data_IF_635533971645
#
_entry.id   IF_635533971645
#
_cell.length_a   1.000
_cell.length_b   1.000
_cell.length_c   1.000
_cell.angle_alpha   90.00
_cell.angle_beta   90.00
_cell.angle_gamma   90.00
#
_symmetry.space_group_name_H-M   'P 1'
#
loop_
_entity.id
_entity.type
_entity.pdbx_description
1 polymer ?
#
# COMPACT_ATOMS: atom_id res chain seq x y z
N UNK A 1 45.60 -6.95 10.29
CA UNK A 1 44.17 -7.20 9.75
C UNK A 1 43.05 -5.86 9.86
N UNK A 2 42.78 -5.25 8.78
CA UNK A 2 42.21 -3.84 9.23
C UNK A 2 40.95 -3.97 9.58
N UNK A 3 40.61 -2.99 10.77
CA UNK A 3 38.93 -3.70 11.04
C UNK A 3 38.53 -2.66 10.69
N UNK A 4 38.90 -1.55 10.03
CA UNK A 4 37.99 -0.41 9.56
C UNK A 4 37.65 -0.93 7.97
N UNK A 5 38.56 -1.59 7.10
CA UNK A 5 38.43 -2.48 5.67
C UNK A 5 37.55 -3.64 5.60
N UNK A 6 37.67 -3.70 7.31
CA UNK A 6 36.43 -5.47 7.42
C UNK A 6 34.85 -4.49 7.54
N UNK A 7 34.99 -4.02 8.23
CA UNK A 7 33.85 -2.83 8.19
C UNK A 7 33.02 -2.08 7.07
N UNK A 8 33.79 -1.59 6.19
CA UNK A 8 33.46 -0.89 5.00
C UNK A 8 33.04 -2.17 3.98
N UNK A 9 33.94 -3.27 4.07
CA UNK A 9 33.42 -4.44 3.26
C UNK A 9 32.07 -5.43 3.73
N UNK A 10 31.46 -5.16 5.20
CA UNK A 10 30.09 -5.80 5.94
C UNK A 10 29.31 -4.43 5.28
N UNK A 11 29.64 -3.18 5.26
CA UNK A 11 28.32 -2.38 4.69
C UNK A 11 28.22 -2.28 3.60
N UNK A 12 29.22 -2.71 2.47
CA UNK A 12 29.21 -2.81 1.02
C UNK A 12 28.00 -4.17 0.52
N UNK A 13 28.44 -5.51 1.24
CA UNK A 13 27.85 -6.77 1.33
C UNK A 13 26.12 -6.14 1.51
N UNK A 14 26.35 -5.54 2.90
CA UNK A 14 24.97 -5.26 3.46
C UNK A 14 23.84 -4.32 2.53
N UNK A 15 24.75 -3.48 1.86
CA UNK A 15 23.74 -2.52 1.11
C UNK A 15 23.43 -3.27 -0.73
N UNK A 16 24.85 -4.24 -0.94
CA UNK A 16 24.38 -4.83 -2.14
C UNK A 16 22.97 -6.15 -1.67
N UNK A 17 23.07 -6.50 -0.58
CA UNK A 17 22.43 -7.59 -0.42
C UNK A 17 20.58 -6.58 -0.31
N UNK A 18 20.49 -5.57 0.35
CA UNK A 18 19.73 -4.41 0.16
C UNK A 18 19.04 -4.43 -0.98
N UNK A 19 19.58 -3.89 -2.25
CA UNK A 19 19.37 -3.73 -3.59
C UNK A 19 19.24 -5.07 -4.56
N UNK A 20 19.77 -6.48 -3.94
CA UNK A 20 18.85 -7.95 -4.88
C UNK A 20 18.14 -8.19 -3.88
N UNK A 21 17.64 -7.97 -2.81
CA UNK A 21 16.09 -8.29 -2.20
C UNK A 21 15.00 -7.34 -2.72
N UNK A 22 15.46 -5.80 -3.18
CA UNK A 22 14.86 -5.29 -3.80
C UNK A 22 13.98 -6.11 -5.33
N UNK A 23 15.26 -6.03 -5.91
CA UNK A 23 15.23 -6.40 -7.15
C UNK A 23 14.02 -7.77 -6.96
N UNK A 24 14.54 -8.81 -6.13
CA UNK A 24 14.19 -10.21 -5.79
C UNK A 24 12.03 -10.17 -5.50
N UNK A 25 12.00 -8.89 -4.61
CA UNK A 25 10.60 -8.48 -4.39
C UNK A 25 9.87 -7.80 -6.28
N UNK A 26 10.62 -6.85 -6.35
CA UNK A 26 10.11 -6.31 -7.51
C UNK A 26 9.62 -7.71 -8.75
N UNK A 27 10.59 -8.57 -8.98
CA UNK A 27 10.43 -9.60 -9.72
C UNK A 27 9.36 -10.63 -9.39
N UNK A 28 8.90 -10.56 -8.13
CA UNK A 28 7.95 -11.30 -7.23
C UNK A 28 6.36 -10.36 -7.36
N UNK A 29 6.77 -9.22 -7.76
CA UNK A 29 5.45 -8.67 -8.06
C UNK A 29 5.28 -8.44 -9.06
N UNK A 30 5.81 -8.65 -10.62
CA UNK A 30 5.63 -7.96 -11.74
C UNK A 30 5.69 -9.98 -11.92
N UNK A 31 5.81 -11.03 -11.34
CA UNK A 31 5.41 -12.52 -11.41
C UNK A 31 3.72 -12.67 -10.76
N UNK A 32 3.44 -11.72 -9.96
CA UNK A 32 1.77 -11.84 -9.80
C UNK A 32 0.84 -11.13 -10.19
N UNK A 33 1.82 -9.93 -10.93
CA UNK A 33 0.97 -9.51 -12.00
C UNK A 33 0.68 -9.48 -13.03
N UNK A 34 1.15 -10.99 -13.57
CA UNK A 34 0.86 -11.78 -14.73
C UNK A 34 -0.42 -12.22 -14.91
N UNK A 35 -1.13 -12.26 -15.89
CA UNK A 35 -2.29 -13.17 -15.91
C UNK A 35 -2.37 -14.65 -16.48
N UNK A 36 -2.13 -15.80 -15.48
CA UNK A 36 -1.74 -17.02 -16.18
C UNK A 36 -3.25 -17.52 -16.34
N UNK A 37 -2.46 -18.43 -17.46
CA UNK A 37 -4.19 -19.48 -17.87
C UNK A 37 -4.23 -20.36 -17.26
N UNK A 38 -3.24 -20.87 -16.68
CA UNK A 38 -3.64 -21.97 -15.37
C UNK A 38 -3.87 -21.64 -13.42
N UNK A 39 -4.55 -22.02 -13.37
CA UNK A 39 -4.71 -21.83 -11.29
C UNK A 39 -4.12 -21.98 -10.77
N UNK A 40 -3.18 -23.25 -11.41
CA UNK A 40 -1.98 -23.84 -10.65
C UNK A 40 -1.01 -22.56 -10.67
N UNK A 41 -0.52 -22.07 -11.77
CA UNK A 41 0.69 -21.41 -11.83
C UNK A 41 0.05 -20.17 -11.10
N UNK A 42 -0.51 -19.26 -11.19
CA UNK A 42 -1.50 -18.48 -10.76
C UNK A 42 -1.35 -18.59 -8.96
N UNK A 43 -1.67 -19.65 -8.69
CA UNK A 43 -0.81 -19.86 -6.77
C UNK A 43 0.04 -19.75 -6.76
N UNK A 44 0.98 -20.02 -7.44
CA UNK A 44 2.57 -20.45 -6.88
C UNK A 44 3.03 -18.99 -7.23
N UNK A 45 2.79 -18.53 -8.14
CA UNK A 45 3.55 -16.62 -8.35
C UNK A 45 2.90 -15.82 -7.21
N UNK A 46 1.63 -16.06 -6.42
CA UNK A 46 1.17 -15.39 -5.35
C UNK A 46 1.47 -15.76 -4.36
N UNK A 47 1.85 -17.13 -3.91
CA UNK A 47 2.52 -17.63 -2.63
C UNK A 47 3.92 -17.35 -2.67
N UNK A 48 4.81 -17.16 -4.10
CA UNK A 48 6.25 -16.72 -4.22
C UNK A 48 5.92 -15.35 -3.62
N UNK A 49 4.87 -14.33 -4.01
CA UNK A 49 5.13 -13.14 -4.01
C UNK A 49 5.23 -12.80 -2.24
N UNK A 50 3.87 -13.52 -1.86
CA UNK A 50 3.86 -13.46 -0.19
C UNK A 50 4.56 -13.92 0.71
N UNK A 51 5.77 -15.04 0.12
CA UNK A 51 7.10 -15.16 0.89
C UNK A 51 8.16 -14.38 0.48
N UNK A 52 8.21 -13.33 0.06
CA UNK A 52 9.34 -12.06 -0.09
C UNK A 52 8.63 -10.76 0.77
N UNK A 53 7.34 -10.93 0.99
CA UNK A 53 7.03 -9.74 1.97
C UNK A 53 6.94 -10.20 3.28
N UNK A 54 6.94 -8.81 4.15
CA UNK A 54 6.51 -9.07 5.75
C UNK A 54 5.66 -9.71 6.10
N UNK A 55 5.26 -10.14 7.31
CA UNK A 55 4.41 -10.84 8.21
C UNK A 55 3.37 -10.28 8.16
N UNK A 56 3.24 -8.87 7.96
CA UNK A 56 1.96 -7.89 8.83
C UNK A 56 1.77 -8.02 7.23
N UNK A 57 2.63 -7.52 5.96
CA UNK A 57 1.91 -6.76 4.44
C UNK A 57 1.31 -8.31 4.06
N UNK A 58 1.90 -9.39 4.29
CA UNK A 58 1.49 -11.07 3.99
C UNK A 58 0.06 -11.21 3.84
N UNK A 59 0.19 -11.22 5.07
CA UNK A 59 -1.66 -11.19 6.04
C UNK A 59 -2.19 -10.27 5.19
N UNK A 60 -2.04 -8.83 5.10
CA UNK A 60 -2.95 -8.37 4.44
C UNK A 60 -3.17 -8.17 3.06
N UNK A 61 -2.64 -8.49 2.42
CA UNK A 61 -2.32 -8.88 0.83
C UNK A 61 -3.13 -10.38 0.34
N UNK A 62 -2.77 -11.05 1.11
CA UNK A 62 -3.71 -12.50 1.28
C UNK A 62 -5.18 -12.27 1.33
N UNK A 63 -5.07 -11.50 2.83
CA UNK A 63 -7.19 -10.95 2.80
C UNK A 63 -7.74 -10.21 1.42
N UNK A 64 -6.58 -9.05 1.18
CA UNK A 64 -6.93 -8.13 0.23
C UNK A 64 -7.59 -8.78 -1.10
N UNK A 65 -6.42 -9.66 -1.73
CA UNK A 65 -6.40 -11.12 -3.26
C UNK A 65 -8.19 -11.87 -2.33
N UNK A 66 -8.55 -12.27 -1.41
CA UNK A 66 -9.80 -13.08 -1.11
C UNK A 66 -10.73 -11.70 -1.44
N UNK A 67 -10.97 -10.59 -0.90
CA UNK A 67 -11.67 -9.92 -0.86
C UNK A 67 -11.83 -9.55 -2.13
N UNK A 68 -10.62 -8.89 -2.99
CA UNK A 68 -11.01 -8.79 -4.31
C UNK A 68 -12.31 -9.70 -4.79
N UNK A 69 -11.85 -11.01 -5.15
CA UNK A 69 -12.10 -12.66 -5.65
C UNK A 69 -13.73 -12.25 -5.12
N UNK A 70 -13.93 -12.27 -3.53
CA UNK A 70 -15.18 -12.23 -3.52
C UNK A 70 -16.19 -11.11 -4.26
N UNK A 71 -15.89 -9.87 -4.29
CA UNK A 71 -16.33 -8.49 -4.74
C UNK A 71 -16.41 -8.60 -6.74
N UNK A 72 -15.34 -9.57 -7.00
CA UNK A 72 -15.60 -9.17 -8.65
C UNK A 72 -16.54 -9.46 -9.19
N UNK A 73 -17.52 -10.91 -8.63
CA UNK A 73 -18.69 -11.38 -8.96
C UNK A 73 -20.00 -10.50 -8.89
N UNK A 74 -19.67 -9.35 -8.72
CA UNK A 74 -20.85 -8.49 -8.38
C UNK A 74 -20.58 -6.61 -9.23
N UNK A 75 -21.51 -6.29 -9.32
CA UNK A 75 -21.63 -5.03 -10.23
C UNK A 75 -21.14 -3.66 -9.28
N UNK A 76 -20.55 -2.66 -9.38
CA UNK A 76 -20.32 -2.09 -8.74
C UNK A 76 -21.25 -1.12 -8.14
N UNK A 77 -22.25 -0.74 -9.15
CA UNK A 77 -23.62 -0.23 -8.40
C UNK A 77 -23.93 -1.42 -7.05
N UNK A 78 -24.08 -2.41 -7.46
CA UNK A 78 -24.23 -3.39 -6.19
C UNK A 78 -23.54 -3.01 -4.88
N UNK A 79 -22.61 -3.06 -5.13
CA UNK A 79 -20.99 -2.81 -4.19
C UNK A 79 -21.06 -1.50 -3.25
N UNK A 80 -21.84 -0.60 -4.16
CA UNK A 80 -22.13 0.80 -3.56
C UNK A 80 -23.08 0.89 -2.77
N UNK A 81 -24.12 -0.02 -2.85
CA UNK A 81 -25.25 -0.23 -2.03
C UNK A 81 -25.23 -1.06 -1.00
N UNK A 82 -24.22 -1.54 -1.16
CA UNK A 82 -23.64 -2.81 0.52
C UNK A 82 -22.80 -1.69 1.57
N UNK A 83 -23.72 -2.11 2.83
CA UNK A 83 -22.92 -1.22 3.88
C UNK A 83 -21.80 -1.88 4.31
N UNK A 84 -21.33 -3.28 4.12
CA UNK A 84 -20.01 -4.18 4.15
C UNK A 84 -19.41 -3.62 2.88
N UNK A 85 -19.32 -2.86 2.14
CA UNK A 85 -18.19 -2.57 0.84
C UNK A 85 -17.60 -1.46 1.43
N UNK A 86 -16.52 -1.86 1.48
CA UNK A 86 -15.07 -0.52 2.25
C UNK A 86 -14.29 0.24 0.77
N UNK A 87 -14.46 -0.69 -0.25
CA UNK A 87 -14.10 0.23 -1.71
C UNK A 87 -13.30 -0.97 -2.24
N UNK A 88 -12.30 -0.73 -3.30
CA UNK A 88 -11.31 -1.74 -4.47
C UNK A 88 -10.46 -2.71 -3.51
N UNK A 89 -10.76 -2.14 -2.48
CA UNK A 89 -9.34 -2.81 -1.76
C UNK A 89 -9.52 -2.52 0.04
N UNK A 90 -8.83 -3.45 0.50
CA UNK A 90 -9.48 -3.39 2.13
C UNK A 90 -8.55 -2.45 2.94
N UNK A 91 -9.33 -1.36 3.42
CA UNK A 91 -8.57 -0.33 4.47
C UNK A 91 -7.01 -0.93 5.04
N UNK A 92 -6.51 -0.05 4.80
CA UNK A 92 -5.37 -0.72 5.61
C UNK A 92 -5.37 -0.17 7.12
N UNK A 93 -4.81 -0.82 8.29
CA UNK A 93 -4.66 -0.20 9.37
C UNK A 93 -3.72 0.59 9.68
N UNK A 94 -3.52 1.28 9.14
CA UNK A 94 -2.39 2.05 9.18
C UNK A 94 -2.67 3.54 8.42
N UNK A 95 -3.60 3.29 7.60
CA UNK A 95 -4.11 4.33 7.14
C UNK A 95 -5.26 5.06 7.85
N UNK A 96 -5.19 5.64 8.80
CA UNK A 96 -6.08 6.44 9.69
C UNK A 96 -6.77 7.60 8.77
N UNK A 97 -8.04 7.07 8.86
CA UNK A 97 -9.19 8.04 8.53
C UNK A 97 -9.24 9.40 9.13
N UNK A 98 -9.76 10.33 8.75
CA UNK A 98 -9.79 12.18 9.45
C UNK A 98 -10.62 11.66 10.56
N UNK A 99 -11.11 10.70 10.82
CA UNK A 99 -12.37 10.16 11.52
C UNK A 99 -12.56 9.14 12.76
N UNK A 100 -11.03 8.37 12.78
CA UNK A 100 -10.21 7.79 13.71
C UNK A 100 -10.15 8.45 15.38
N UNK A 101 -9.79 9.42 15.35
CA UNK A 101 -9.21 10.20 16.11
C UNK A 101 -9.89 11.63 16.43
N UNK A 102 -10.38 12.01 17.23
CA UNK A 102 -10.97 12.96 17.88
C UNK A 102 -9.56 13.86 17.42
N UNK A 103 -8.92 14.16 17.21
CA UNK A 103 -7.53 14.92 16.78
C UNK A 103 -7.74 15.24 15.60
N UNK A 104 -7.79 14.43 14.61
CA UNK A 104 -7.93 14.17 13.32
C UNK A 104 -9.39 14.90 12.71
N UNK A 105 -9.75 14.52 13.68
CA UNK A 105 -11.40 15.29 13.02
C UNK A 105 -11.45 17.13 13.46
N UNK A 106 -10.44 17.45 14.50
CA UNK A 106 -9.94 18.83 14.76
C UNK A 106 -9.18 19.25 13.62
N UNK A 107 -8.22 18.59 13.25
CA UNK A 107 -7.09 18.66 12.21
C UNK A 107 -8.14 19.30 10.70
N UNK A 108 -9.32 17.91 10.50
CA UNK A 108 -10.05 18.47 9.49
C UNK A 108 -10.75 19.72 9.18
N UNK A 109 -11.51 19.84 10.57
CA UNK A 109 -11.95 21.17 11.12
C UNK A 109 -11.27 22.40 10.27
N UNK A 110 -9.99 22.46 11.24
CA UNK A 110 -8.77 23.25 10.77
C UNK A 110 -8.82 23.71 9.23
N UNK A 111 -8.22 22.45 8.58
CA UNK A 111 -8.38 22.41 7.16
C UNK A 111 -8.94 23.33 6.53
N UNK A 112 -10.63 22.73 6.86
CA UNK A 112 -12.00 23.32 6.29
C UNK A 112 -11.93 25.29 6.52
N UNK A 113 -11.33 25.53 7.59
CA UNK A 113 -11.67 27.14 8.43
C UNK A 113 -10.54 27.86 7.55
N UNK A 114 -9.48 26.92 7.32
CA UNK A 114 -8.16 27.72 6.35
C UNK A 114 -8.23 27.85 4.88
N UNK A 115 -9.24 26.78 4.25
CA UNK A 115 -9.39 26.68 3.02
C UNK A 115 -10.03 27.87 2.16
N UNK A 116 -11.04 28.58 3.36
CA UNK A 116 -11.81 29.75 3.06
C UNK A 116 -10.88 31.44 3.32
N UNK A 117 -9.59 31.57 4.04
CA UNK A 117 -8.85 32.03 4.08
C UNK A 117 -7.83 31.98 2.90
N UNK A 118 -7.40 31.04 2.42
CA UNK A 118 -6.81 30.66 1.00
C UNK A 118 -7.61 31.31 -0.13
N UNK A 119 -8.79 31.40 -0.37
CA UNK A 119 -9.97 31.78 -1.36
C UNK A 119 -9.69 33.13 -1.68
N UNK A 120 -9.49 33.64 -0.45
CA UNK A 120 -9.16 35.36 -0.28
C UNK A 120 -8.21 35.43 -0.73
N UNK A 121 -6.78 35.13 -0.79
CA UNK A 121 -5.46 35.31 -1.03
C UNK A 121 -5.38 35.49 -2.40
N UNK A 122 -6.27 35.01 -3.28
CA UNK A 122 -6.33 35.09 -4.64
C UNK A 122 -6.90 36.26 -5.51
N UNK A 123 -7.74 36.83 -4.35
CA UNK A 123 -8.52 37.92 -5.03
C UNK A 123 -7.87 39.47 -4.29
N UNK A 124 -6.67 39.26 -3.83
CA UNK A 124 -6.34 40.31 -3.53
C UNK A 124 -4.91 40.99 -4.26
N UNK A 125 -4.48 39.98 -5.05
CA UNK A 125 -3.35 39.88 -6.05
C UNK A 125 -4.27 40.15 -7.15
N UNK A 126 -5.28 41.16 -7.51
CA UNK A 126 -6.01 41.37 -8.77
C UNK A 126 -6.46 42.94 -8.49
N UNK A 127 -6.24 43.74 -7.47
CA UNK A 127 -6.20 45.11 -7.25
C UNK A 127 -4.84 45.62 -7.10
#
# INVERSE_FOLDING_TARGET
MDIDELNDKLKNIQDSLKEESQKSLEFAKKLNDLEFDDQIQEGVAKDYYYSQLDEREKIYQKKNDEYKKLISGFSKAYLELSEWYVGPELPRDHESTFLDSKDDINSLYFLFVMSLFLKDYKNIEKI
#
